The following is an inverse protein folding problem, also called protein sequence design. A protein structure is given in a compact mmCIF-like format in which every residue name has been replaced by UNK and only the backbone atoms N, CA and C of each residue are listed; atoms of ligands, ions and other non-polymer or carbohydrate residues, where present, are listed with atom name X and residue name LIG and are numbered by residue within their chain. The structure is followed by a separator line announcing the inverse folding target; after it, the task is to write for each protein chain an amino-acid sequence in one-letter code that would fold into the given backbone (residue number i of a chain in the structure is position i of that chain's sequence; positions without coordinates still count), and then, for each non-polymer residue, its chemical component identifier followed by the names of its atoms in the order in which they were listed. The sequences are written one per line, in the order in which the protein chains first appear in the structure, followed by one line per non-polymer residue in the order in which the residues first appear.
data_IF_291272865783
#
_entry.id   IF_291272865783
#
_cell.length_a   1.000
_cell.length_b   1.000
_cell.length_c   1.000
_cell.angle_alpha   90.00
_cell.angle_beta   90.00
_cell.angle_gamma   90.00
#
_symmetry.space_group_name_H-M   'P 1'
#
loop_
_entity.id
_entity.type
_entity.pdbx_description
1 polymer ?
#
# COMPACT_ATOMS: atom_id res chain seq x y z
N UNK A 1 62.08 1.45 9.40
CA UNK A 1 61.66 1.06 7.73
C UNK A 1 59.95 0.90 8.01
N UNK A 2 59.20 1.24 7.76
CA UNK A 2 57.81 1.00 7.09
C UNK A 2 56.61 2.02 7.26
N UNK A 3 56.42 3.29 6.36
CA UNK A 3 55.71 4.01 6.26
C UNK A 3 54.20 3.74 6.22
N UNK A 4 53.53 4.52 6.73
CA UNK A 4 51.66 3.75 6.66
C UNK A 4 51.15 5.20 5.72
N UNK A 5 50.90 4.71 4.49
CA UNK A 5 50.66 5.37 3.22
C UNK A 5 48.93 5.54 3.49
N UNK A 6 48.43 7.30 3.89
CA UNK A 6 47.22 7.36 3.91
C UNK A 6 46.70 7.28 2.57
N UNK A 7 45.39 6.51 1.86
CA UNK A 7 44.69 7.15 1.18
C UNK A 7 43.66 7.98 0.85
N UNK A 8 43.97 8.94 0.35
CA UNK A 8 42.89 10.53 0.78
C UNK A 8 41.90 10.20 -0.79
N UNK A 9 40.83 9.52 -0.47
CA UNK A 9 39.85 9.10 -1.66
C UNK A 9 38.45 10.14 -1.32
N UNK A 10 38.85 11.08 -2.60
CA UNK A 10 38.05 12.18 -2.47
C UNK A 10 36.67 11.66 -3.83
N UNK A 11 35.38 11.88 -3.07
CA UNK A 11 34.07 11.54 -3.43
C UNK A 11 33.91 12.38 -4.17
N UNK A 12 33.01 12.40 -5.69
CA UNK A 12 32.71 13.56 -6.59
C UNK A 12 31.66 13.61 -5.73
N UNK A 13 30.79 14.91 -5.82
CA UNK A 13 29.04 15.32 -5.62
C UNK A 13 28.94 15.18 -6.78
N UNK A 14 27.63 14.03 -6.71
CA UNK A 14 26.60 14.15 -7.89
C UNK A 14 25.70 15.50 -8.09
N UNK A 15 25.97 16.33 -8.81
CA UNK A 15 25.43 17.49 -9.29
C UNK A 15 25.37 17.89 -10.99
N UNK A 16 25.13 16.96 -11.71
CA UNK A 16 25.07 17.42 -12.93
C UNK A 16 24.60 16.16 -14.10
N UNK A 17 23.29 16.22 -14.26
CA UNK A 17 22.60 15.57 -15.07
C UNK A 17 21.94 16.26 -15.94
N UNK A 18 22.13 16.88 -17.43
CA UNK A 18 21.98 18.13 -18.14
C UNK A 18 21.47 16.57 -19.38
N UNK A 19 20.04 17.13 -19.81
CA UNK A 19 19.04 16.00 -20.39
C UNK A 19 19.98 16.32 -21.94
N UNK A 20 20.92 15.77 -22.72
CA UNK A 20 21.92 15.35 -24.21
C UNK A 20 20.18 14.63 -24.71
N UNK A 21 19.09 15.86 -25.42
CA UNK A 21 18.46 15.62 -26.77
C UNK A 21 19.39 15.51 -28.12
N UNK A 22 18.24 14.56 -28.75
CA UNK A 22 18.99 13.76 -29.51
C UNK A 22 17.78 14.62 -30.86
N UNK A 23 18.46 15.42 -32.30
CA UNK A 23 17.36 15.38 -32.62
C UNK A 23 17.11 14.93 -33.77
N UNK A 24 15.31 14.74 -34.19
CA UNK A 24 14.93 14.27 -35.44
C UNK A 24 14.17 15.53 -35.96
N UNK A 25 14.57 14.71 -37.23
CA UNK A 25 14.29 15.71 -38.63
C UNK A 25 13.33 15.63 -39.35
N UNK A 26 12.94 16.75 -39.84
CA UNK A 26 11.51 16.42 -41.50
C UNK A 26 10.10 16.48 -40.71
N UNK A 27 9.24 16.99 -41.94
CA UNK A 27 9.46 18.04 -42.48
C UNK A 27 7.83 18.45 -43.12
N UNK A 28 7.07 19.69 -42.88
CA UNK A 28 6.43 20.47 -43.74
C UNK A 28 4.72 19.49 -43.38
N UNK A 29 3.71 20.23 -43.50
CA UNK A 29 2.98 21.76 -43.55
C UNK A 29 1.38 22.05 -43.03
N UNK A 30 1.75 23.35 -42.42
CA UNK A 30 0.08 24.14 -42.61
C UNK A 30 -0.81 23.35 -42.97
N UNK A 31 -1.88 23.74 -41.34
CA UNK A 31 -3.21 24.65 -41.70
C UNK A 31 -3.95 24.76 -40.54
N UNK A 32 -4.23 25.94 -40.16
CA UNK A 32 -4.88 26.68 -39.42
C UNK A 32 -6.29 25.87 -39.17
N UNK A 33 -7.11 25.78 -37.65
CA UNK A 33 -8.14 26.07 -37.32
C UNK A 33 -7.81 25.83 -35.66
N UNK A 34 -8.24 27.25 -35.37
CA UNK A 34 -8.68 27.27 -33.28
C UNK A 34 -9.79 26.77 -33.49
N UNK A 35 -10.02 25.92 -32.98
CA UNK A 35 -12.15 25.13 -32.34
C UNK A 35 -11.34 25.27 -30.85
N UNK A 36 -11.80 26.76 -30.47
CA UNK A 36 -12.07 27.08 -28.79
C UNK A 36 -13.56 26.34 -28.19
N UNK A 37 -13.26 25.11 -27.92
CA UNK A 37 -14.51 24.66 -27.57
C UNK A 37 -14.42 24.99 -25.67
N UNK A 38 -15.69 25.65 -25.79
CA UNK A 38 -15.78 26.03 -23.73
C UNK A 38 -17.18 25.14 -23.73
N UNK A 39 -16.36 24.40 -22.38
CA UNK A 39 -18.03 22.95 -21.96
C UNK A 39 -18.63 24.38 -21.60
N UNK A 40 -19.59 24.43 -21.36
CA UNK A 40 -20.94 24.98 -20.74
C UNK A 40 -21.44 23.76 -20.19
N UNK A 41 -21.36 23.74 -18.44
CA UNK A 41 -21.81 22.88 -17.41
C UNK A 41 -23.83 23.52 -17.30
N UNK A 42 -24.50 22.36 -17.39
CA UNK A 42 -25.33 22.38 -16.91
C UNK A 42 -25.53 22.51 -15.14
N UNK A 43 -26.61 23.30 -14.98
CA UNK A 43 -26.92 23.22 -13.52
C UNK A 43 -27.88 21.91 -12.97
N UNK A 44 -28.11 20.89 -12.89
CA UNK A 44 -28.71 19.54 -12.10
C UNK A 44 -28.74 20.08 -10.95
N UNK A 45 -29.50 21.11 -10.27
CA UNK A 45 -30.35 21.01 -9.26
C UNK A 45 -31.69 20.09 -9.23
N UNK A 46 -31.43 18.83 -8.33
CA UNK A 46 -32.09 17.95 -7.61
C UNK A 46 -32.19 17.77 -6.13
N UNK A 47 -32.50 18.96 -5.13
CA UNK A 47 -32.43 18.44 -3.72
C UNK A 47 -33.27 17.13 -3.53
N UNK A 48 -32.45 15.91 -3.48
CA UNK A 48 -33.34 14.99 -2.61
C UNK A 48 -33.43 15.15 -1.03
N UNK A 49 -34.52 15.09 -0.65
CA UNK A 49 -34.90 15.04 0.93
C UNK A 49 -34.74 13.65 0.86
N UNK A 50 -33.79 13.29 1.52
CA UNK A 50 -33.65 12.31 2.64
C UNK A 50 -34.26 12.21 3.91
N UNK A 51 -35.44 11.44 4.15
CA UNK A 51 -36.05 10.91 5.63
C UNK A 51 -35.31 10.16 6.10
N UNK A 52 -34.48 10.36 7.32
CA UNK A 52 -34.42 9.33 8.11
C UNK A 52 -35.21 8.05 8.29
N UNK A 53 -34.73 7.34 8.12
CA UNK A 53 -35.57 5.89 8.18
C UNK A 53 -35.31 5.53 9.87
N UNK A 54 -35.68 5.47 10.73
CA UNK A 54 -35.41 4.80 12.41
C UNK A 54 -34.47 3.67 12.17
N UNK A 55 -33.61 3.26 13.27
CA UNK A 55 -32.61 2.36 13.25
C UNK A 55 -33.85 1.30 14.10
N UNK A 56 -34.29 -0.19 13.28
CA UNK A 56 -34.84 -1.13 13.95
C UNK A 56 -33.65 -2.00 14.30
N UNK A 57 -33.32 -2.88 15.56
CA UNK A 57 -32.45 -3.53 16.30
C UNK A 57 -32.58 -4.86 15.65
N UNK A 58 -31.83 -5.95 14.91
CA UNK A 58 -32.08 -7.18 14.68
C UNK A 58 -31.48 -7.63 15.78
N UNK A 59 -32.12 -8.74 16.06
CA UNK A 59 -31.50 -9.61 16.91
C UNK A 59 -31.56 -11.13 15.43
N UNK A 60 -30.44 -11.21 16.04
CA UNK A 60 -29.55 -12.68 14.79
C UNK A 60 -29.07 -13.77 15.68
N UNK A 61 -29.14 -14.38 16.49
CA UNK A 61 -29.07 -15.73 16.84
C UNK A 61 -28.18 -16.51 15.86
N UNK A 62 -26.84 -16.56 16.12
CA UNK A 62 -26.78 -17.55 14.97
C UNK A 62 -24.72 -17.72 15.76
N UNK A 63 -24.74 -18.54 16.46
CA UNK A 63 -23.17 -18.69 17.24
C UNK A 63 -21.92 -18.95 16.02
N UNK A 64 -21.40 -17.97 15.28
CA UNK A 64 -20.31 -17.83 15.08
C UNK A 64 -19.38 -17.41 16.34
N UNK A 65 -18.38 -18.39 16.21
CA UNK A 65 -17.38 -18.32 17.35
C UNK A 65 -16.66 -17.11 17.79
N UNK A 66 -16.18 -16.72 18.65
CA UNK A 66 -16.04 -15.30 18.67
C UNK A 66 -14.41 -15.02 18.02
N UNK A 67 -14.11 -14.55 17.07
CA UNK A 67 -12.66 -14.57 17.08
C UNK A 67 -12.01 -13.59 17.93
N UNK A 68 -11.34 -13.84 18.46
CA UNK A 68 -10.34 -13.21 20.23
C UNK A 68 -10.52 -11.36 19.70
N UNK A 69 -11.48 -10.92 20.70
CA UNK A 69 -11.63 -9.38 21.29
C UNK A 69 -10.36 -9.18 21.15
N UNK A 70 -9.64 -8.61 20.48
CA UNK A 70 -8.16 -7.20 20.59
C UNK A 70 -8.98 -6.29 20.92
N UNK A 71 -8.82 -5.57 22.21
CA UNK A 71 -9.05 -4.20 22.78
C UNK A 71 -9.34 -2.99 22.03
N UNK A 72 -10.78 -2.68 22.03
CA UNK A 72 -11.35 -2.03 20.93
C UNK A 72 -10.43 -0.39 20.95
N UNK A 73 -9.92 -0.86 19.78
CA UNK A 73 -8.59 0.53 19.06
C UNK A 73 -9.92 2.25 18.77
N UNK A 74 -9.85 2.96 19.07
CA UNK A 74 -10.25 3.89 18.17
C UNK A 74 -10.26 4.08 16.40
N UNK A 75 -11.02 3.55 16.12
CA UNK A 75 -10.16 3.44 14.45
C UNK A 75 -10.32 5.10 14.16
N UNK A 76 -9.40 5.63 13.20
CA UNK A 76 -9.41 7.17 12.57
C UNK A 76 -9.31 7.01 11.25
N UNK A 77 -8.84 6.15 10.39
CA UNK A 77 -8.26 5.40 9.32
C UNK A 77 -8.25 4.36 8.46
N UNK A 78 -7.92 3.67 7.61
CA UNK A 78 -7.73 2.73 7.17
C UNK A 78 -6.86 2.92 5.70
N UNK A 79 -5.61 2.31 5.53
CA UNK A 79 -4.81 2.25 4.83
C UNK A 79 -4.95 1.26 3.68
N UNK A 80 -4.88 0.85 3.03
CA UNK A 80 -4.73 -0.10 1.85
C UNK A 80 -3.94 0.28 0.52
N UNK A 81 -3.35 -1.01 0.32
CA UNK A 81 -2.41 -1.58 -0.57
C UNK A 81 -2.64 -2.60 -1.46
N UNK A 82 -1.49 -3.23 -2.46
CA UNK A 82 -1.39 -4.59 -3.06
C UNK A 82 0.43 -4.41 -3.37
N UNK A 83 0.24 -5.89 -3.04
CA UNK A 83 1.60 -6.44 -3.18
C UNK A 83 1.54 -7.74 -3.95
N UNK A 84 2.70 -7.44 -5.01
CA UNK A 84 2.56 -8.52 -6.65
C UNK A 84 4.12 -9.32 -5.71
N UNK A 85 4.07 -11.26 -6.10
CA UNK A 85 5.34 -11.59 -6.39
C UNK A 85 5.21 -12.54 -8.02
N UNK A 86 6.06 -12.00 -9.01
CA UNK A 86 6.00 -12.01 -10.09
C UNK A 86 6.50 -13.83 -10.40
N UNK A 87 8.06 -13.81 -9.40
CA UNK A 87 8.97 -14.93 -10.20
C UNK A 87 9.38 -15.36 -8.84
N UNK A 88 8.97 -15.32 -7.95
CA UNK A 88 10.15 -15.65 -6.48
C UNK A 88 9.06 -16.43 -5.56
N UNK A 89 7.40 -16.85 -6.22
CA UNK A 89 6.91 -17.46 -5.23
C UNK A 89 7.10 -17.50 -3.17
N UNK A 90 7.18 -16.15 -3.15
CA UNK A 90 7.06 -15.85 -1.47
C UNK A 90 6.33 -14.98 -1.14
N UNK A 91 5.07 -15.59 -0.95
CA UNK A 91 3.94 -14.79 -0.50
C UNK A 91 4.39 -13.89 0.50
N UNK A 92 5.07 -13.94 1.30
CA UNK A 92 5.53 -12.98 2.45
C UNK A 92 5.61 -11.96 2.13
N UNK A 93 6.92 -11.69 0.68
CA UNK A 93 7.60 -10.54 -0.38
C UNK A 93 6.58 -10.14 -0.75
N UNK A 94 5.49 -10.84 -1.23
CA UNK A 94 4.20 -10.23 -2.01
C UNK A 94 3.21 -9.12 -0.77
N UNK A 95 2.95 -9.91 0.18
CA UNK A 95 2.39 -9.38 1.69
C UNK A 95 3.25 -8.40 2.28
N UNK A 96 4.76 -8.38 2.49
CA UNK A 96 5.51 -7.09 2.60
C UNK A 96 5.49 -5.73 1.73
N UNK A 97 5.36 -6.01 0.37
CA UNK A 97 4.59 -5.15 -0.64
C UNK A 97 3.69 -4.41 -0.51
N UNK A 98 2.64 -5.08 -0.16
CA UNK A 98 1.01 -5.01 0.20
C UNK A 98 1.82 -3.58 1.22
N UNK A 99 1.72 -4.06 1.84
CA UNK A 99 2.12 -3.39 3.98
C UNK A 99 2.62 -1.67 3.53
N UNK A 100 4.25 -2.24 2.38
CA UNK A 100 4.51 -1.03 2.01
C UNK A 100 3.94 -0.03 1.05
N UNK A 101 3.26 -0.65 0.74
CA UNK A 101 2.51 0.13 -0.26
C UNK A 101 1.28 1.27 0.25
N UNK A 102 0.70 0.19 1.15
CA UNK A 102 -0.55 1.06 1.72
C UNK A 102 0.17 2.15 2.77
N UNK A 103 1.80 2.17 3.24
CA UNK A 103 1.58 3.41 4.24
C UNK A 103 2.64 4.33 3.39
N UNK A 104 2.84 3.88 2.23
CA UNK A 104 4.28 4.97 1.93
C UNK A 104 4.32 6.47 1.54
N UNK A 105 3.23 6.33 1.24
CA UNK A 105 2.49 8.04 0.35
C UNK A 105 1.95 8.53 1.34
N UNK A 106 1.25 8.22 2.49
CA UNK A 106 0.51 8.77 3.44
C UNK A 106 1.37 9.24 4.95
N UNK A 107 1.31 10.43 5.17
CA UNK A 107 1.89 11.15 6.49
C UNK A 107 1.05 11.56 7.22
N UNK A 108 1.12 11.08 8.34
CA UNK A 108 0.27 11.21 9.95
C UNK A 108 1.04 12.07 11.20
N UNK A 109 1.00 13.38 10.55
CA UNK A 109 1.81 14.25 11.85
C UNK A 109 1.04 14.60 12.99
N UNK A 110 -0.33 13.89 12.84
CA UNK A 110 -1.35 14.25 13.95
C UNK A 110 -0.89 13.61 15.36
N UNK A 111 -0.38 12.49 15.06
CA UNK A 111 0.21 11.94 16.29
C UNK A 111 1.73 12.44 17.27
N UNK A 112 2.47 13.01 16.40
CA UNK A 112 3.41 13.97 17.10
C UNK A 112 3.28 15.05 16.98
N UNK A 113 2.63 15.81 16.57
CA UNK A 113 1.82 17.32 16.73
C UNK A 113 0.91 17.51 17.97
N UNK A 114 0.68 16.18 18.63
CA UNK A 114 -0.67 16.21 19.63
C UNK A 114 -2.20 17.26 18.87
N UNK A 115 -2.29 16.62 18.05
CA UNK A 115 -3.32 17.44 17.26
C UNK A 115 -4.91 16.76 17.67
N UNK A 116 -4.34 15.74 18.31
CA UNK A 116 -5.54 14.60 18.84
C UNK A 116 -5.18 14.63 20.40
N UNK A 117 -6.09 14.95 20.98
CA UNK A 117 -6.57 15.12 22.49
C UNK A 117 -6.09 14.05 23.73
N UNK A 118 -5.14 14.18 24.49
CA UNK A 118 -4.83 13.10 25.09
C UNK A 118 -4.07 11.88 24.18
N UNK A 119 -3.42 11.79 23.27
CA UNK A 119 -2.86 10.60 22.08
C UNK A 119 -1.50 11.49 22.05
N UNK A 120 -0.76 9.94 22.19
CA UNK A 120 0.89 10.99 21.88
C UNK A 120 1.12 9.67 20.96
N UNK A 121 2.09 10.06 19.97
CA UNK A 121 2.90 9.49 19.38
C UNK A 121 2.89 7.72 19.63
N UNK A 122 3.38 7.40 20.53
CA UNK A 122 3.51 5.72 21.63
C UNK A 122 2.28 5.33 21.32
N UNK A 123 1.01 5.94 21.42
CA UNK A 123 -0.44 5.30 21.35
C UNK A 123 -1.17 4.86 20.32
N UNK A 124 -0.32 5.02 19.23
CA UNK A 124 -0.95 5.04 17.98
C UNK A 124 -0.38 3.34 17.86
N UNK A 125 -1.69 2.85 17.58
CA UNK A 125 -2.32 1.41 17.62
C UNK A 125 -2.34 1.11 15.64
N UNK A 126 -1.92 -0.23 15.25
CA UNK A 126 -2.12 -0.64 13.82
C UNK A 126 -2.95 -2.31 14.65
N UNK A 127 -3.69 -2.29 12.85
CA UNK A 127 -4.29 -3.45 12.66
C UNK A 127 -4.22 -3.57 11.52
N UNK A 128 -3.65 -5.17 10.83
CA UNK A 128 -3.26 -5.28 9.42
C UNK A 128 -4.62 -6.27 9.29
N UNK A 129 -5.03 -6.64 8.27
CA UNK A 129 -5.82 -7.53 7.96
C UNK A 129 -5.22 -7.61 6.19
N UNK A 130 -4.74 -8.81 5.52
CA UNK A 130 -4.52 -9.50 4.34
C UNK A 130 -5.22 -10.54 4.29
N UNK A 131 -5.53 -10.07 2.76
CA UNK A 131 -6.22 -10.85 1.88
C UNK A 131 -5.02 -11.32 1.13
N UNK A 132 -5.27 -13.15 1.39
CA UNK A 132 -4.29 -13.91 1.21
C UNK A 132 -4.55 -15.33 0.29
N UNK A 133 -3.98 -16.03 -0.62
CA UNK A 133 -4.52 -16.83 -1.86
C UNK A 133 -4.58 -18.28 -0.09
N UNK A 134 -5.65 -18.84 -0.15
CA UNK A 134 -5.95 -19.66 1.30
C UNK A 134 -4.66 -21.04 0.83
N UNK A 135 -4.51 -21.62 -0.19
CA UNK A 135 -3.13 -22.45 0.05
C UNK A 135 -2.04 -22.13 0.18
N UNK A 136 -1.93 -20.62 0.25
CA UNK A 136 -1.04 -19.95 0.96
C UNK A 136 -0.60 -19.39 1.89
N UNK A 137 -1.27 -19.47 2.87
CA UNK A 137 -1.50 -18.42 3.91
C UNK A 137 -0.81 -19.27 5.27
N UNK A 138 -0.51 -20.61 5.16
CA UNK A 138 0.80 -21.13 5.80
C UNK A 138 2.44 -21.05 5.25
N UNK A 139 2.65 -20.99 4.70
CA UNK A 139 3.76 -19.73 3.92
C UNK A 139 4.03 -18.64 4.67
N UNK A 140 2.68 -17.99 4.71
CA UNK A 140 3.15 -16.42 5.20
C UNK A 140 4.00 -16.29 6.87
N UNK A 141 4.96 -15.49 6.45
CA UNK A 141 5.66 -15.02 7.64
C UNK A 141 5.60 -14.14 8.45
N UNK A 142 4.66 -13.74 9.07
CA UNK A 142 3.68 -12.88 10.24
C UNK A 142 4.56 -11.90 10.44
N UNK A 143 5.73 -12.08 10.90
CA UNK A 143 6.82 -11.45 11.78
C UNK A 143 7.35 -11.00 10.51
N UNK A 144 8.19 -11.64 9.68
CA UNK A 144 8.65 -10.17 8.53
C UNK A 144 7.66 -9.40 8.16
N UNK A 145 6.07 -9.76 8.13
CA UNK A 145 5.48 -8.92 7.78
C UNK A 145 5.64 -7.32 8.81
N UNK A 146 5.17 -8.02 10.02
CA UNK A 146 4.99 -6.92 10.91
C UNK A 146 6.33 -5.60 10.64
N UNK A 147 7.97 -6.55 10.46
CA UNK A 147 8.78 -5.47 10.14
C UNK A 147 8.68 -4.37 9.51
N UNK A 148 7.45 -4.36 8.86
CA UNK A 148 7.16 -3.39 7.20
C UNK A 148 6.93 -2.20 8.20
N UNK A 149 6.68 -1.98 9.49
CA UNK A 149 5.67 -0.74 10.03
C UNK A 149 6.82 0.02 10.77
N UNK A 150 7.26 1.21 10.28
CA UNK A 150 8.27 1.70 11.36
C UNK A 150 7.79 2.35 12.43
N UNK A 151 6.31 2.38 12.93
CA UNK A 151 5.74 3.00 13.92
C UNK A 151 4.36 2.66 14.08
N UNK A 152 3.54 3.25 15.58
CA UNK A 152 2.90 1.82 15.50
C UNK A 152 2.97 0.84 16.56
N UNK A 153 1.94 0.67 17.55
CA UNK A 153 2.23 -0.82 18.35
C UNK A 153 1.08 -1.67 17.28
N UNK A 154 1.37 -2.78 17.40
CA UNK A 154 0.39 -3.78 15.86
C UNK A 154 -0.42 -4.50 17.15
N UNK A 155 -1.21 -4.26 16.92
CA UNK A 155 -2.23 -5.02 18.19
C UNK A 155 -2.70 -6.24 17.42
N UNK A 156 -2.77 -6.82 16.03
CA UNK A 156 -3.65 -7.83 15.25
C UNK A 156 -3.07 -7.77 13.95
N UNK A 157 -2.65 -9.03 13.41
CA UNK A 157 -2.75 -9.29 12.04
C UNK A 157 -3.70 -10.45 11.74
N UNK A 158 -4.34 -10.18 10.92
CA UNK A 158 -5.60 -11.13 10.78
C UNK A 158 -5.03 -11.39 9.25
N UNK A 159 -5.17 -12.94 9.33
CA UNK A 159 -5.08 -13.26 7.52
C UNK A 159 -6.54 -13.95 7.43
N UNK A 160 -6.84 -13.23 6.26
CA UNK A 160 -8.36 -13.89 5.47
C UNK A 160 -8.47 -14.27 3.76
N UNK A 161 -8.98 -15.39 3.68
CA UNK A 161 -8.61 -15.53 1.97
C UNK A 161 -9.42 -14.72 1.57
N UNK A 162 -8.44 -14.44 0.73
CA UNK A 162 -8.08 -13.54 -0.86
C UNK A 162 -7.19 -13.59 -1.58
N UNK A 163 -6.53 -12.35 -2.01
CA UNK A 163 -5.56 -12.29 -3.11
C UNK A 163 -5.97 -13.05 -4.15
N UNK A 164 -5.21 -12.70 -5.10
CA UNK A 164 -4.88 -14.18 -6.28
C UNK A 164 -3.59 -14.88 -6.44
N UNK A 165 -3.53 -16.16 -7.15
CA UNK A 165 -2.82 -16.99 -7.76
C UNK A 165 -3.30 -16.55 -9.62
N UNK A 166 -2.46 -16.40 -9.89
CA UNK A 166 -2.67 -16.08 -11.68
C UNK A 166 -1.05 -16.53 -12.18
N UNK A 167 -1.17 -17.11 -13.65
CA UNK A 167 0.08 -17.11 -14.31
C UNK A 167 0.42 -15.74 -15.12
N UNK A 168 2.11 -15.55 -14.50
CA UNK A 168 2.72 -14.75 -15.18
C UNK A 168 2.73 -14.96 -16.74
N UNK A 169 2.31 -16.39 -17.16
CA UNK A 169 3.18 -16.78 -18.63
C UNK A 169 4.06 -16.78 -18.81
N UNK A 170 4.86 -17.01 -17.90
CA UNK A 170 6.51 -17.41 -18.59
C UNK A 170 6.98 -17.71 -17.00
N UNK A 171 7.55 -19.11 -17.04
CA UNK A 171 8.08 -19.33 -16.69
C UNK A 171 10.12 -19.51 -16.57
N UNK A 172 10.81 -18.79 -15.66
CA UNK A 172 12.17 -18.15 -15.61
C UNK A 172 12.62 -18.32 -14.91
N UNK A 173 13.72 -19.79 -14.64
CA UNK A 173 14.29 -20.51 -13.76
C UNK A 173 15.28 -19.51 -12.88
N UNK A 174 16.33 -18.52 -13.98
CA UNK A 174 17.09 -17.73 -13.27
C UNK A 174 16.76 -16.82 -12.43
N UNK A 175 15.16 -16.47 -12.35
CA UNK A 175 14.36 -15.37 -11.31
C UNK A 175 14.40 -16.06 -9.99
N UNK A 176 14.63 -17.65 -10.21
CA UNK A 176 13.89 -18.42 -8.61
C UNK A 176 12.18 -18.79 -9.02
N UNK A 177 11.77 -18.70 -10.39
CA UNK A 177 10.47 -19.37 -10.47
C UNK A 177 10.33 -20.71 -10.73
N UNK A 178 9.33 -21.56 -9.77
CA UNK A 178 9.36 -23.30 -9.43
C UNK A 178 8.12 -23.42 -10.80
N UNK A 179 7.64 -22.63 -11.20
CA UNK A 179 6.35 -22.36 -12.06
C UNK A 179 6.16 -21.18 -12.35
N UNK A 180 5.21 -21.00 -13.61
CA UNK A 180 4.42 -19.76 -14.21
C UNK A 180 3.15 -19.33 -12.80
N UNK A 181 3.37 -19.23 -12.00
CA UNK A 181 2.38 -18.68 -10.42
C UNK A 181 2.92 -17.46 -9.98
N UNK A 182 2.52 -16.36 -10.31
CA UNK A 182 2.35 -15.23 -9.64
C UNK A 182 1.72 -14.59 -8.08
N UNK A 183 1.48 -14.18 -7.47
CA UNK A 183 0.88 -14.47 -6.39
C UNK A 183 0.79 -12.04 -5.67
N UNK A 184 -0.60 -12.27 -5.84
CA UNK A 184 -1.02 -11.11 -5.66
C UNK A 184 -1.64 -10.79 -3.75
N UNK A 185 -1.35 -10.00 -2.93
CA UNK A 185 -1.69 -9.78 -1.92
C UNK A 185 -2.35 -8.36 -1.56
N UNK A 186 -3.50 -8.66 -0.64
CA UNK A 186 -4.24 -7.76 -0.31
C UNK A 186 -3.78 -6.87 0.79
N UNK A 187 -3.29 -5.87 1.20
CA UNK A 187 -3.61 -5.21 2.53
C UNK A 187 -4.68 -3.86 3.14
N UNK A 188 -5.07 -4.25 4.34
CA UNK A 188 -5.72 -3.12 4.78
C UNK A 188 -5.39 -2.58 6.05
N UNK A 189 -4.15 -2.01 6.76
CA UNK A 189 -3.87 -1.33 7.44
C UNK A 189 -4.99 0.07 8.59
N UNK A 190 -5.41 -0.54 9.38
CA UNK A 190 -6.14 0.13 10.28
C UNK A 190 -5.36 0.92 11.23
N UNK A 191 -5.91 2.44 11.75
CA UNK A 191 -4.99 3.04 12.12
C UNK A 191 -5.79 4.13 13.27
N UNK A 192 -5.77 3.20 14.93
CA UNK A 192 -6.15 4.46 15.64
C UNK A 192 -5.08 4.22 16.94
N UNK A 193 -5.59 4.28 18.14
CA UNK A 193 -5.46 4.41 19.50
C UNK A 193 -6.30 3.82 20.60
#
# INVERSE_FOLDING_TARGET
MTGSRVLNLQFPRVTDLRFRSYPLSNQHSSSSAHLICSPTRPPISRLVKVTAASSMEVEQGGKSAPVGSTPPMKLLFVEMGVGYDQHGQDITAAAMRACRDAISSNSIPAFRRGSIPGVTFGEMKLQIKLGVPHSLQQSLDIEKVKSVFPYGKIMNVEVVDGGLICSSGVHVEEMGDKNDDCYIVNAAVYVGY
#
